data_IF_614292328444
#
_entry.id   IF_614292328444
#
_cell.length_a   1.000
_cell.length_b   1.000
_cell.length_c   1.000
_cell.angle_alpha   90.00
_cell.angle_beta   90.00
_cell.angle_gamma   90.00
#
_symmetry.space_group_name_H-M   'P 1'
#
loop_
_entity.id
_entity.type
_entity.pdbx_description
1 polymer ?
#
# COMPACT_ATOMS: atom_id res chain seq x y z
N UNK A 1 -8.73 20.28 -19.01
CA UNK A 1 -8.71 19.11 -19.51
C UNK A 1 -7.54 18.14 -19.10
N UNK A 2 -6.57 18.80 -19.05
CA UNK A 2 -4.92 18.69 -18.27
C UNK A 2 -5.06 17.67 -17.15
N UNK A 3 -5.84 18.47 -16.07
CA UNK A 3 -6.04 17.81 -14.70
C UNK A 3 -6.35 16.68 -14.29
N UNK A 4 -7.19 16.03 -15.31
CA UNK A 4 -8.05 14.63 -14.91
C UNK A 4 -6.91 13.71 -15.70
N UNK A 5 -5.95 14.19 -16.91
CA UNK A 5 -4.95 13.25 -17.02
C UNK A 5 -3.92 13.14 -16.12
N UNK A 6 -3.34 13.66 -14.99
CA UNK A 6 -2.76 13.80 -14.35
C UNK A 6 -3.22 12.87 -12.56
N UNK A 7 -4.45 12.84 -12.50
CA UNK A 7 -5.38 12.23 -11.74
C UNK A 7 -5.03 10.54 -12.01
N UNK A 8 -5.69 10.56 -13.22
CA UNK A 8 -5.25 9.12 -13.50
C UNK A 8 -3.73 8.47 -13.79
N UNK A 9 -3.01 9.23 -14.98
CA UNK A 9 -1.23 8.47 -14.17
C UNK A 9 -0.95 8.65 -12.98
N UNK A 10 -1.39 9.29 -11.99
CA UNK A 10 -1.13 8.94 -10.42
C UNK A 10 -1.46 7.74 -9.93
N UNK A 11 -3.31 7.09 -10.18
CA UNK A 11 -3.96 6.22 -10.04
C UNK A 11 -3.19 4.71 -10.65
N UNK A 12 -3.29 5.07 -12.20
CA UNK A 12 -2.15 4.19 -12.74
C UNK A 12 -0.96 3.75 -11.88
N UNK A 13 -0.10 4.77 -11.62
CA UNK A 13 1.16 4.39 -10.99
C UNK A 13 0.89 3.75 -9.82
N UNK A 14 0.13 4.09 -8.99
CA UNK A 14 -0.68 3.53 -7.49
C UNK A 14 -0.90 2.15 -7.69
N UNK A 15 -1.71 1.47 -8.55
CA UNK A 15 -2.13 0.37 -8.74
C UNK A 15 -1.06 -0.85 -9.36
N UNK A 16 0.02 0.09 -10.50
CA UNK A 16 1.11 -0.64 -10.74
C UNK A 16 2.35 -0.99 -9.48
N UNK A 17 2.06 -0.25 -8.57
CA UNK A 17 2.78 -0.62 -7.47
C UNK A 17 2.49 -1.12 -6.50
N UNK A 18 1.05 -2.29 -6.67
CA UNK A 18 0.54 -3.58 -5.96
C UNK A 18 0.57 -3.14 -5.14
N UNK A 19 0.16 -2.18 -3.97
CA UNK A 19 0.24 -1.62 -2.76
C UNK A 19 -0.16 -3.03 -1.40
N UNK A 20 -1.42 -3.85 -2.25
CA UNK A 20 -1.29 -5.52 -1.33
C UNK A 20 -0.47 -5.95 -1.37
N UNK A 21 0.44 -6.19 -2.20
CA UNK A 21 1.36 -7.06 -2.44
C UNK A 21 2.81 -6.99 -1.64
N UNK A 22 3.02 -5.25 -1.65
CA UNK A 22 3.71 -4.81 -0.49
C UNK A 22 3.67 -5.09 0.84
N UNK A 23 2.64 -4.87 1.69
CA UNK A 23 1.67 -5.47 2.65
C UNK A 23 2.08 -6.59 3.03
N UNK A 24 2.06 -7.15 2.20
CA UNK A 24 1.86 -8.79 2.33
C UNK A 24 3.38 -8.68 2.12
N UNK A 25 4.48 -8.33 1.71
CA UNK A 25 5.70 -8.60 1.70
C UNK A 25 6.30 -8.51 3.12
N UNK A 26 5.84 -7.46 3.39
CA UNK A 26 6.60 -6.51 4.53
C UNK A 26 6.08 -7.13 5.77
N UNK A 27 4.58 -7.49 6.03
CA UNK A 27 3.59 -9.05 7.00
C UNK A 27 4.58 -10.15 7.02
N UNK A 28 5.26 -10.31 5.51
CA UNK A 28 6.18 -11.61 5.60
C UNK A 28 7.54 -11.32 6.03
N UNK A 29 7.91 -10.22 6.13
CA UNK A 29 9.43 -10.24 6.51
C UNK A 29 9.47 -9.52 8.01
N UNK A 30 7.91 -9.55 8.62
CA UNK A 30 8.01 -9.42 10.03
C UNK A 30 7.36 -9.88 10.89
N UNK A 31 6.68 -11.19 10.39
CA UNK A 31 6.37 -12.33 10.72
C UNK A 31 7.50 -13.54 11.05
N UNK A 32 7.81 -14.03 12.44
CA UNK A 32 8.23 -14.75 12.47
C UNK A 32 7.57 -16.25 11.57
N UNK A 33 8.37 -17.26 11.19
CA UNK A 33 7.83 -18.59 10.84
C UNK A 33 7.14 -19.72 11.58
N UNK A 34 5.30 -19.17 11.41
CA UNK A 34 4.64 -20.09 12.25
C UNK A 34 4.77 -21.31 12.05
N UNK A 35 6.07 -21.88 12.32
CA UNK A 35 6.54 -23.52 12.45
C UNK A 35 6.77 -23.51 13.51
N UNK A 36 6.42 -23.67 15.02
CA UNK A 36 6.37 -24.36 15.70
C UNK A 36 5.93 -25.53 15.70
N UNK A 37 6.63 -26.68 15.84
CA UNK A 37 5.79 -27.87 15.46
C UNK A 37 5.01 -28.29 17.08
N UNK A 38 3.84 -28.14 16.89
CA UNK A 38 2.94 -28.61 18.11
C UNK A 38 3.30 -29.49 19.07
N UNK A 39 3.01 -29.46 20.26
CA UNK A 39 3.91 -30.36 21.23
C UNK A 39 2.89 -31.57 21.55
N UNK A 40 1.96 -32.10 20.33
CA UNK A 40 1.23 -32.96 20.79
C UNK A 40 1.62 -34.28 19.58
N UNK A 41 2.97 -34.34 19.43
CA UNK A 41 4.18 -35.52 18.73
C UNK A 41 4.41 -36.10 19.43
N UNK A 42 4.81 -35.54 20.57
CA UNK A 42 6.52 -36.03 21.41
C UNK A 42 6.19 -36.99 22.13
N UNK A 43 5.25 -38.19 22.10
CA UNK A 43 5.67 -39.06 22.77
C UNK A 43 6.17 -39.92 22.20
N UNK A 44 7.33 -40.45 22.89
CA UNK A 44 8.74 -41.69 22.96
C UNK A 44 9.67 -41.34 21.97
N UNK A 45 11.02 -40.76 22.56
CA UNK A 45 12.25 -41.89 22.95
C UNK A 45 13.19 -41.10 23.85
N UNK A 46 13.74 -41.63 24.12
CA UNK A 46 14.86 -41.11 25.14
C UNK A 46 15.87 -41.28 24.39
N UNK A 47 16.26 -40.67 24.16
CA UNK A 47 18.38 -40.54 23.96
C UNK A 47 18.73 -38.95 24.22
N UNK A 48 19.94 -39.25 24.58
CA UNK A 48 20.77 -38.11 25.48
C UNK A 48 21.64 -37.59 24.13
N UNK A 49 20.98 -36.74 23.35
CA UNK A 49 21.83 -35.66 22.63
C UNK A 49 21.69 -33.96 22.62
N UNK A 50 22.37 -33.34 23.28
CA UNK A 50 22.23 -31.83 23.61
C UNK A 50 21.92 -31.46 21.88
N UNK A 51 21.10 -31.19 21.24
CA UNK A 51 20.88 -30.20 20.41
C UNK A 51 20.41 -29.13 20.71
N UNK A 52 21.72 -28.30 21.03
CA UNK A 52 20.93 -26.67 20.66
C UNK A 52 20.40 -26.27 20.00
N UNK A 53 19.29 -25.90 20.24
CA UNK A 53 18.06 -25.77 18.93
C UNK A 53 18.24 -24.10 18.87
N UNK A 54 19.29 -24.43 17.70
CA UNK A 54 19.62 -22.90 17.38
C UNK A 54 18.31 -22.42 16.85
N UNK A 55 17.17 -21.75 16.88
CA UNK A 55 16.05 -20.75 16.92
C UNK A 55 17.10 -19.86 15.40
N UNK A 56 16.90 -20.27 14.00
CA UNK A 56 17.06 -19.62 12.71
C UNK A 56 16.69 -18.67 12.91
N UNK A 57 16.87 -17.02 13.42
CA UNK A 57 16.54 -15.97 12.78
C UNK A 57 16.64 -16.12 11.50
N UNK A 58 15.38 -15.72 10.89
CA UNK A 58 14.69 -15.75 9.60
C UNK A 58 14.89 -14.42 9.50
N UNK A 59 16.08 -13.48 9.22
CA UNK A 59 16.22 -12.17 8.97
C UNK A 59 16.25 -12.42 7.47
N UNK A 60 15.35 -11.20 6.95
CA UNK A 60 14.97 -11.00 5.44
C UNK A 60 16.39 -10.62 5.03
N UNK A 61 17.28 -11.00 3.78
CA UNK A 61 17.77 -10.78 3.14
C UNK A 61 17.76 -9.00 2.63
N UNK A 62 18.97 -9.03 2.84
CA UNK A 62 19.66 -7.21 2.80
C UNK A 62 18.94 -6.56 1.69
N UNK A 63 18.92 -7.65 0.36
CA UNK A 63 18.69 -7.17 -0.87
C UNK A 63 17.22 -7.13 -1.15
N UNK A 64 16.17 -7.85 0.06
CA UNK A 64 14.86 -7.94 0.02
C UNK A 64 13.98 -6.69 0.85
N UNK A 65 15.00 -6.32 2.05
CA UNK A 65 14.72 -5.44 2.58
C UNK A 65 14.33 -3.99 1.71
N UNK A 66 15.67 -3.58 1.01
CA UNK A 66 16.30 -2.53 0.47
C UNK A 66 15.26 -2.25 -0.73
N UNK A 67 15.15 -3.27 -1.58
CA UNK A 67 13.65 -3.31 -2.37
C UNK A 67 12.71 -2.99 -2.25
N UNK A 68 12.15 -3.38 -0.98
CA UNK A 68 10.80 -2.77 -0.13
C UNK A 68 10.35 -1.95 -0.03
N UNK A 69 12.22 -1.10 1.28
CA UNK A 69 12.12 0.29 1.59
C UNK A 69 11.64 1.37 0.16
N UNK A 70 12.39 0.98 -1.01
CA UNK A 70 12.36 1.53 -2.42
C UNK A 70 11.08 1.45 -2.39
N UNK A 71 10.41 0.62 -3.21
CA UNK A 71 8.73 0.52 -3.22
C UNK A 71 7.82 1.10 -2.29
N UNK A 72 8.28 1.32 -0.81
CA UNK A 72 7.77 1.86 -0.14
C UNK A 72 8.08 3.68 -0.20
N UNK A 73 8.67 4.02 -0.33
CA UNK A 73 9.39 5.24 -0.97
C UNK A 73 8.66 5.96 -1.74
N UNK A 74 8.71 5.14 -2.84
CA UNK A 74 8.04 5.70 -4.43
C UNK A 74 6.36 5.73 -4.06
N UNK A 75 5.77 4.59 -3.05
CA UNK A 75 4.56 4.32 -2.77
C UNK A 75 3.81 5.85 -2.04
N UNK A 76 4.33 6.14 -1.35
CA UNK A 76 4.85 7.81 -0.37
C UNK A 76 4.75 8.82 -1.33
N UNK A 77 5.37 8.78 -1.94
CA UNK A 77 5.64 9.89 -2.88
C UNK A 77 4.64 10.16 -4.20
N UNK A 78 4.18 8.99 -4.27
CA UNK A 78 3.10 8.94 -5.44
C UNK A 78 1.58 9.21 -4.85
N UNK A 79 1.60 9.08 -3.15
CA UNK A 79 0.73 9.90 -2.78
C UNK A 79 0.62 11.00 -2.54
N UNK A 80 1.49 11.78 -1.65
CA UNK A 80 1.97 12.96 -1.70
C UNK A 80 1.26 13.59 -2.98
N UNK A 81 2.08 13.31 -4.24
CA UNK A 81 1.67 14.28 -5.40
C UNK A 81 0.01 13.98 -5.70
N UNK A 82 -0.51 13.31 -5.35
CA UNK A 82 -1.51 12.37 -6.07
C UNK A 82 -2.69 13.92 -5.10
N UNK A 83 -2.64 14.37 -4.17
CA UNK A 83 -3.46 15.02 -3.60
C UNK A 83 -3.51 16.57 -3.68
N UNK A 84 -2.23 16.94 -4.20
CA UNK A 84 -2.42 18.56 -5.20
C UNK A 84 -2.68 18.05 -6.38
N UNK A 85 -2.58 17.14 -6.65
CA UNK A 85 -3.42 16.88 -8.52
C UNK A 85 -4.76 16.45 -8.19
N UNK A 86 -5.36 15.99 -6.94
CA UNK A 86 -6.87 15.69 -6.74
C UNK A 86 -7.73 17.64 -6.73
N UNK A 87 -6.64 18.44 -5.95
CA UNK A 87 -7.00 19.62 -5.20
C UNK A 87 -7.18 20.43 -6.76
N UNK A 88 -6.06 20.44 -7.51
CA UNK A 88 -6.72 20.67 -8.58
C UNK A 88 -7.57 20.48 -9.93
N UNK A 89 -7.92 19.39 -9.49
CA UNK A 89 -9.06 18.91 -10.39
C UNK A 89 -10.24 19.01 -9.34
N UNK A 90 -10.25 19.27 -8.50
CA UNK A 90 -11.84 19.40 -7.76
C UNK A 90 -11.78 20.87 -8.03
N UNK A 91 -10.98 21.80 -8.31
CA UNK A 91 -10.53 23.59 -8.41
C UNK A 91 -11.68 23.64 -9.62
N UNK A 92 -10.80 22.96 -10.77
CA UNK A 92 -11.24 22.78 -12.31
C UNK A 92 -12.90 22.56 -12.26
N UNK A 93 -13.16 21.79 -11.96
CA UNK A 93 -14.53 21.34 -11.41
C UNK A 93 -15.48 22.23 -11.03
N UNK A 94 -15.07 22.19 -10.16
CA UNK A 94 -16.11 23.94 -9.19
C UNK A 94 -16.21 24.61 -9.96
N UNK A 95 -14.96 25.01 -11.12
CA UNK A 95 -15.55 26.59 -12.08
C UNK A 95 -16.54 26.09 -13.21
N UNK A 96 -16.41 24.85 -13.34
CA UNK A 96 -17.36 24.22 -14.64
C UNK A 96 -18.62 24.41 -13.90
N UNK A 97 -18.88 23.84 -12.46
CA UNK A 97 -20.31 23.78 -12.17
C UNK A 97 -20.50 25.66 -12.43
N UNK A 98 -20.15 26.18 -11.49
CA UNK A 98 -20.38 27.62 -11.69
C UNK A 98 -21.55 27.68 -12.63
N UNK A 99 -20.35 27.68 -13.76
CA UNK A 99 -20.73 28.24 -14.96
C UNK A 99 -21.92 27.19 -15.55
N UNK A 100 -22.67 26.37 -14.60
CA UNK A 100 -23.59 25.38 -15.12
C UNK A 100 -23.76 24.87 -16.49
N UNK A 101 -22.09 24.67 -16.87
CA UNK A 101 -21.98 23.22 -18.12
C UNK A 101 -22.02 21.96 -16.99
N UNK A 102 -22.74 20.69 -17.58
CA UNK A 102 -22.45 19.38 -17.46
C UNK A 102 -22.47 19.14 -15.76
N UNK A 103 -24.00 19.74 -15.16
CA UNK A 103 -23.70 19.70 -13.72
C UNK A 103 -23.99 18.25 -13.28
N UNK A 104 -24.52 17.65 -13.68
CA UNK A 104 -24.66 15.79 -13.43
C UNK A 104 -23.43 15.36 -13.43
N UNK A 105 -22.18 15.83 -14.45
CA UNK A 105 -21.03 15.11 -14.88
C UNK A 105 -19.61 15.70 -13.42
N UNK A 106 -20.32 16.72 -13.44
CA UNK A 106 -19.36 17.45 -12.52
C UNK A 106 -19.46 17.32 -11.11
N UNK A 107 -20.88 17.31 -10.71
CA UNK A 107 -21.17 16.29 -9.52
C UNK A 107 -20.61 15.01 -9.03
N UNK A 108 -20.62 13.96 -10.19
CA UNK A 108 -20.34 12.64 -9.72
C UNK A 108 -18.86 12.70 -9.91
N UNK A 109 -17.82 13.75 -10.66
CA UNK A 109 -16.52 13.75 -10.78
C UNK A 109 -16.21 14.34 -9.55
N UNK A 110 -16.98 15.31 -8.88
CA UNK A 110 -16.32 15.78 -7.49
C UNK A 110 -16.20 14.35 -6.70
N UNK A 111 -17.94 13.79 -6.49
CA UNK A 111 -17.76 13.06 -5.55
C UNK A 111 -16.71 11.52 -5.50
N UNK A 112 -16.16 11.18 -6.92
CA UNK A 112 -15.13 10.03 -7.28
C UNK A 112 -14.05 11.17 -6.52
N UNK A 113 -13.57 12.51 -6.43
CA UNK A 113 -12.46 13.32 -6.30
C UNK A 113 -12.31 12.76 -5.09
N UNK A 114 -13.31 13.47 -4.48
CA UNK A 114 -13.50 12.86 -2.65
C UNK A 114 -13.39 11.65 -1.85
N UNK A 115 -13.86 10.86 -2.61
CA UNK A 115 -13.36 9.29 -2.38
C UNK A 115 -11.97 8.66 -2.63
N UNK A 116 -11.10 9.42 -3.70
CA UNK A 116 -9.82 9.25 -4.08
C UNK A 116 -8.91 10.38 -2.73
N UNK A 117 -9.69 11.09 -2.44
CA UNK A 117 -9.07 11.50 -1.34
C UNK A 117 -8.96 11.47 0.22
N UNK A 118 -10.32 10.80 0.27
CA UNK A 118 -10.19 10.07 1.85
C UNK A 118 -9.48 8.70 1.69
N UNK A 119 -9.55 7.84 1.23
CA UNK A 119 -8.82 6.92 1.05
C UNK A 119 -7.28 7.39 0.77
N UNK A 120 -6.75 8.40 0.27
CA UNK A 120 -5.30 8.54 0.32
C UNK A 120 -5.40 9.14 1.56
N UNK A 121 -6.08 9.69 2.73
CA UNK A 121 -5.92 10.40 3.70
C UNK A 121 -5.71 8.99 4.71
N UNK A 122 -6.62 8.05 4.22
CA UNK A 122 -6.35 7.07 5.47
C UNK A 122 -5.22 6.17 5.26
N UNK A 123 -4.71 6.05 4.32
CA UNK A 123 -3.15 5.84 4.11
C UNK A 123 -2.31 6.49 4.62
N UNK A 124 -2.25 7.87 5.43
CA UNK A 124 -1.24 8.69 6.07
C UNK A 124 -0.89 8.60 7.16
N UNK A 125 -2.06 7.75 7.90
CA UNK A 125 -2.52 8.05 9.48
C UNK A 125 -1.78 6.34 9.63
#
# INVERSE_FOLDING_TARGET
>A
MQHAGQVKRWLSLLREMQLPALVRLIQRLTQPPSGSPSPAAAKHRPGPAAQSGSSFLWLPTRGAVLAALRRLRGSCRAVVELVPAVWRAAAALSGQLAHGFFVPFCLTATALLARIQARAASIQQ
#
